data_IF_587004353347
#
_entry.id   IF_587004353347
#
_cell.length_a   1.000
_cell.length_b   1.000
_cell.length_c   1.000
_cell.angle_alpha   90.00
_cell.angle_beta   90.00
_cell.angle_gamma   90.00
#
_symmetry.space_group_name_H-M   'P 1'
#
loop_
_entity.id
_entity.type
_entity.pdbx_description
1 polymer ?
#
# COMPACT_ATOMS: atom_id res chain seq x y z
N UNK A 1 0.25 -18.81 16.16
CA UNK A 1 0.01 -19.37 17.40
C UNK A 1 -0.99 -18.17 17.86
N UNK A 2 -2.35 -18.35 17.61
CA UNK A 2 -3.71 -17.06 18.11
C UNK A 2 -3.27 -17.07 19.55
N UNK A 3 -2.58 -16.11 20.18
CA UNK A 3 -2.91 -16.30 21.70
C UNK A 3 -4.64 -15.48 22.30
N UNK A 4 -5.29 -16.71 22.20
CA UNK A 4 -6.70 -16.42 22.93
C UNK A 4 -6.22 -15.51 24.47
N UNK A 5 -6.97 -14.71 24.73
CA UNK A 5 -6.79 -13.77 25.55
C UNK A 5 -5.95 -12.96 25.89
N UNK A 6 -5.18 -12.71 24.49
CA UNK A 6 -3.80 -11.73 24.98
C UNK A 6 -4.41 -9.94 25.14
N UNK A 7 -5.82 -9.92 24.34
CA UNK A 7 -6.58 -8.84 24.95
C UNK A 7 -7.08 -8.49 26.39
N UNK A 8 -6.68 -9.04 27.57
CA UNK A 8 -7.43 -9.10 28.76
C UNK A 8 -6.41 -8.16 29.55
N UNK A 9 -5.13 -8.14 29.29
CA UNK A 9 -4.68 -6.86 30.23
C UNK A 9 -4.58 -5.59 29.54
N UNK A 10 -5.24 -5.99 28.13
CA UNK A 10 -5.29 -4.22 27.60
C UNK A 10 -6.24 -3.95 28.19
N UNK A 11 -7.92 -4.48 28.14
CA UNK A 11 -8.38 -3.91 28.45
C UNK A 11 -8.70 -3.76 29.90
N UNK A 12 -8.48 -4.81 30.87
CA UNK A 12 -8.33 -4.82 32.28
C UNK A 12 -7.88 -3.20 32.81
N UNK A 13 -6.36 -2.60 32.48
CA UNK A 13 -5.73 -1.44 32.16
C UNK A 13 -6.78 -0.08 31.49
N UNK A 14 -7.11 -0.15 30.63
CA UNK A 14 -7.98 0.67 30.24
C UNK A 14 -9.32 0.87 30.87
N UNK A 15 -10.14 -0.47 31.10
CA UNK A 15 -10.73 -0.57 32.03
C UNK A 15 -10.59 0.54 33.91
N UNK A 16 -9.92 -0.06 34.24
CA UNK A 16 -9.18 0.39 35.29
C UNK A 16 -8.70 2.35 35.09
N UNK A 17 -8.26 2.39 33.97
CA UNK A 17 -8.42 4.36 33.94
C UNK A 17 -9.49 5.23 33.48
N UNK A 18 -10.88 4.24 32.71
CA UNK A 18 -11.89 4.47 32.66
C UNK A 18 -12.19 5.39 34.12
N UNK A 19 -12.43 3.94 35.13
CA UNK A 19 -13.24 4.16 36.08
C UNK A 19 -12.09 5.43 36.86
N UNK A 20 -10.94 5.52 37.10
CA UNK A 20 -10.23 6.89 37.28
C UNK A 20 -10.47 8.27 36.51
N UNK A 21 -11.44 8.18 35.92
CA UNK A 21 -12.09 9.33 35.05
C UNK A 21 -11.41 10.06 33.50
N UNK A 22 -10.67 8.80 32.75
CA UNK A 22 -10.44 9.02 32.02
C UNK A 22 -10.95 8.95 30.50
N UNK A 23 -10.66 9.91 29.86
CA UNK A 23 -11.38 9.43 28.38
C UNK A 23 -11.25 8.41 27.84
N UNK A 24 -12.60 7.65 27.19
CA UNK A 24 -12.43 6.27 26.70
C UNK A 24 -11.36 5.79 25.72
N UNK A 25 -11.23 6.85 24.81
CA UNK A 25 -10.68 6.66 23.82
C UNK A 25 -8.59 6.48 24.07
N UNK A 26 -8.95 8.16 24.76
CA UNK A 26 -7.72 8.06 24.93
C UNK A 26 -6.79 7.01 25.91
N UNK A 27 -7.63 6.56 26.84
CA UNK A 27 -7.33 5.39 28.10
C UNK A 27 -7.17 3.85 27.26
N UNK A 28 -8.01 3.48 26.35
CA UNK A 28 -7.62 2.35 25.36
C UNK A 28 -6.58 2.75 24.49
N UNK A 29 -6.25 3.76 23.74
CA UNK A 29 -5.18 3.93 22.84
C UNK A 29 -3.75 3.59 23.48
N UNK A 30 -3.79 4.56 24.95
CA UNK A 30 -2.52 4.33 25.95
C UNK A 30 -2.52 2.86 26.19
N UNK A 31 -3.17 2.16 26.91
CA UNK A 31 -3.13 1.05 27.16
C UNK A 31 -2.44 -0.17 25.96
N UNK A 32 -3.21 0.39 24.62
CA UNK A 32 -2.62 -0.56 23.67
C UNK A 32 -1.26 -0.13 23.19
N UNK A 33 -0.62 1.54 23.20
CA UNK A 33 0.82 1.73 22.97
C UNK A 33 1.78 1.07 24.66
N UNK A 34 0.95 0.88 25.83
CA UNK A 34 2.19 0.58 26.50
C UNK A 34 2.16 -1.00 26.34
N UNK A 35 1.35 -1.79 26.05
CA UNK A 35 1.26 -3.39 25.24
C UNK A 35 2.14 -3.57 24.71
N UNK A 36 2.37 -2.45 23.16
CA UNK A 36 3.30 -2.74 22.40
C UNK A 36 4.33 -2.50 22.20
N UNK A 37 4.54 -1.54 23.24
CA UNK A 37 6.09 -0.65 23.85
C UNK A 37 6.31 -2.22 24.90
N UNK A 38 5.94 -3.40 25.41
CA UNK A 38 6.40 -4.45 26.17
C UNK A 38 6.75 -5.38 24.81
N UNK A 39 8.49 -5.68 24.86
CA UNK A 39 8.44 -6.91 23.81
C UNK A 39 8.29 -8.18 23.75
N UNK A 40 7.86 -8.48 25.20
CA UNK A 40 6.83 -9.82 25.55
C UNK A 40 5.62 -9.89 25.16
N UNK A 41 4.65 -8.76 24.62
CA UNK A 41 3.81 -8.87 24.50
C UNK A 41 3.02 -9.02 23.21
N UNK A 42 2.05 -10.36 23.22
CA UNK A 42 1.59 -10.57 21.98
C UNK A 42 0.87 -9.58 21.28
N UNK A 43 1.11 -7.85 21.84
CA UNK A 43 0.43 -6.96 20.94
C UNK A 43 2.13 -5.63 20.28
N UNK A 44 2.95 -6.06 20.52
CA UNK A 44 4.17 -5.93 19.84
C UNK A 44 4.41 -7.33 18.38
N UNK A 45 3.52 -8.09 18.71
CA UNK A 45 4.00 -9.23 17.87
C UNK A 45 2.87 -9.01 16.89
N UNK A 46 1.68 -8.27 17.24
CA UNK A 46 0.63 -8.07 16.30
C UNK A 46 0.46 -7.07 15.06
N UNK A 47 0.79 -5.52 16.31
CA UNK A 47 1.22 -4.68 15.55
C UNK A 47 3.02 -4.22 14.87
N UNK A 48 3.01 -3.82 14.17
CA UNK A 48 4.60 -3.58 13.97
C UNK A 48 4.82 -2.24 14.60
N UNK A 49 5.81 -2.74 15.42
CA UNK A 49 6.40 -1.97 16.46
C UNK A 49 6.51 -0.53 15.58
N UNK A 50 5.60 0.38 16.41
CA UNK A 50 5.15 2.04 16.25
C UNK A 50 6.83 2.48 15.65
N UNK A 51 6.81 2.20 14.43
CA UNK A 51 8.30 3.05 14.12
C UNK A 51 8.32 4.12 14.81
N UNK A 52 8.77 4.87 15.25
CA UNK A 52 9.23 6.13 15.97
C UNK A 52 9.08 7.30 14.89
N UNK A 53 9.41 8.62 14.93
CA UNK A 53 9.34 9.59 14.13
C UNK A 53 10.26 9.19 12.83
N UNK A 54 9.53 9.24 11.50
CA UNK A 54 10.62 8.64 10.46
C UNK A 54 11.55 9.26 10.28
N UNK A 55 12.77 8.42 9.92
CA UNK A 55 13.88 9.25 10.58
C UNK A 55 14.48 9.62 8.69
N UNK A 56 15.02 10.65 8.77
CA UNK A 56 15.25 11.53 7.45
C UNK A 56 16.02 10.00 6.54
N UNK A 57 17.04 9.26 6.85
CA UNK A 57 17.33 7.90 6.12
C UNK A 57 15.71 7.35 5.10
N UNK A 58 14.65 7.25 6.11
CA UNK A 58 13.75 6.29 5.68
C UNK A 58 13.06 7.44 4.45
N UNK A 59 13.14 8.20 4.55
CA UNK A 59 12.57 9.46 3.52
C UNK A 59 13.75 9.51 2.47
N UNK A 60 14.70 9.45 2.74
CA UNK A 60 15.64 9.03 1.39
C UNK A 60 15.54 7.86 0.17
N UNK A 61 15.34 7.02 1.48
CA UNK A 61 15.25 5.60 0.51
C UNK A 61 14.23 5.26 0.31
N UNK A 62 12.34 5.76 0.70
CA UNK A 62 11.57 6.03 -0.08
C UNK A 62 11.82 6.99 -1.39
N UNK A 63 12.22 7.86 -1.68
CA UNK A 63 12.75 9.06 -2.92
C UNK A 63 13.10 7.57 -3.53
N UNK A 64 14.33 6.91 -3.14
CA UNK A 64 15.39 6.18 -4.06
C UNK A 64 14.61 4.74 -4.33
N UNK A 65 13.69 4.27 -3.67
CA UNK A 65 12.83 3.53 -4.37
C UNK A 65 11.96 3.82 -5.37
N UNK A 66 10.72 5.20 -4.76
CA UNK A 66 10.12 6.16 -5.84
C UNK A 66 10.95 5.97 -7.48
N UNK A 67 12.06 6.76 -7.34
CA UNK A 67 12.68 7.08 -8.11
C UNK A 67 13.47 5.93 -9.32
N UNK A 68 13.93 4.82 -8.66
CA UNK A 68 14.27 3.36 -8.96
C UNK A 68 12.71 3.02 -9.86
N UNK A 69 11.71 2.54 -9.22
CA UNK A 69 10.62 2.39 -10.11
C UNK A 69 10.27 3.00 -10.87
N UNK A 70 10.35 4.24 -11.17
CA UNK A 70 9.81 5.03 -12.53
C UNK A 70 11.23 5.06 -13.00
N UNK A 71 11.82 4.52 -13.15
CA UNK A 71 12.90 4.42 -14.23
C UNK A 71 13.08 2.88 -14.82
N UNK A 72 12.76 1.77 -14.39
CA UNK A 72 12.46 1.02 -14.75
C UNK A 72 10.90 0.38 -15.20
N UNK A 73 9.88 1.40 -14.91
CA UNK A 73 8.66 1.29 -15.55
C UNK A 73 8.95 2.14 -17.08
N UNK A 74 9.49 2.59 -17.19
CA UNK A 74 10.13 3.88 -18.37
C UNK A 74 10.92 2.76 -19.43
N UNK A 75 11.86 1.85 -18.45
CA UNK A 75 12.76 0.94 -19.33
C UNK A 75 11.48 -0.29 -20.22
N UNK A 76 11.39 -0.97 -18.96
CA UNK A 76 9.38 -1.69 -19.65
C UNK A 76 8.60 -1.03 -20.59
N UNK A 77 8.62 0.08 -20.44
CA UNK A 77 7.63 0.77 -21.44
C UNK A 77 8.38 0.38 -23.03
N UNK A 78 9.88 0.81 -22.74
CA UNK A 78 10.53 1.23 -24.23
C UNK A 78 10.97 -0.44 -24.46
N UNK A 79 11.18 -1.14 -23.66
CA UNK A 79 10.93 -2.95 -24.38
C UNK A 79 9.85 -3.43 -24.93
N UNK A 80 8.69 -3.03 -24.22
CA UNK A 80 7.50 -3.43 -24.43
C UNK A 80 7.14 -2.88 -25.36
N UNK A 81 7.33 -1.41 -26.52
CA UNK A 81 7.07 -0.85 -27.81
C UNK A 81 8.06 -1.33 -28.28
N UNK A 82 9.88 -1.71 -28.56
CA UNK A 82 10.04 -2.57 -28.67
C UNK A 82 10.14 -3.71 -29.95
N UNK A 83 8.92 -4.70 -28.47
CA UNK A 83 8.54 -6.06 -28.96
C UNK A 83 7.27 -6.12 -29.59
N UNK A 84 6.52 -5.08 -29.16
CA UNK A 84 5.28 -4.36 -29.72
C UNK A 84 5.61 -4.44 -31.55
N UNK A 85 6.60 -3.33 -31.20
CA UNK A 85 6.71 -2.87 -32.96
C UNK A 85 7.45 -4.06 -33.63
N UNK A 86 8.16 -5.08 -33.61
CA UNK A 86 8.97 -6.12 -33.79
C UNK A 86 7.42 -7.08 -34.27
N UNK A 87 6.51 -7.81 -33.61
CA UNK A 87 5.72 -8.41 -33.54
C UNK A 87 5.05 -7.59 -34.70
N UNK A 88 4.07 -6.47 -34.68
CA UNK A 88 3.72 -5.96 -35.99
C UNK A 88 4.51 -6.04 -37.41
N UNK A 89 5.35 -6.15 -37.54
CA UNK A 89 6.08 -6.61 -38.55
C UNK A 89 6.14 -8.10 -38.76
N UNK A 90 6.17 -8.91 -38.08
CA UNK A 90 6.11 -10.05 -38.35
C UNK A 90 4.82 -11.35 -38.76
N UNK A 91 4.93 -10.95 -40.22
CA UNK A 91 3.59 -11.58 -41.22
C UNK A 91 3.12 -12.59 -40.05
N UNK A 92 3.93 -13.27 -39.81
CA UNK A 92 3.41 -14.41 -39.04
C UNK A 92 2.65 -14.71 -37.80
N UNK A 93 2.66 -13.03 -37.80
CA UNK A 93 1.74 -13.12 -36.34
C UNK A 93 0.86 -11.87 -36.74
N UNK A 94 0.31 -12.17 -37.59
CA UNK A 94 -1.18 -10.83 -37.87
C UNK A 94 -2.13 -11.35 -37.10
N UNK A 95 -2.13 -12.73 -37.16
CA UNK A 95 -3.46 -12.90 -36.60
C UNK A 95 -3.43 -13.43 -34.85
N UNK A 96 -1.97 -13.53 -34.90
CA UNK A 96 -1.89 -13.34 -33.17
C UNK A 96 -2.67 -12.22 -32.35
N UNK A 97 -3.55 -12.03 -31.99
CA UNK A 97 -4.87 -10.93 -31.40
C UNK A 97 -3.72 -11.22 -30.05
N UNK A 98 -3.00 -10.41 -29.24
CA UNK A 98 -2.73 -10.44 -27.88
C UNK A 98 -3.93 -9.45 -27.27
N UNK A 99 -4.22 -9.74 -26.03
CA UNK A 99 -5.15 -8.74 -25.26
C UNK A 99 -4.81 -7.59 -24.75
N UNK A 100 -5.40 -6.40 -24.90
CA UNK A 100 -4.28 -5.04 -24.70
C UNK A 100 -5.00 -5.09 -22.78
N UNK A 101 -4.00 -4.69 -21.92
CA UNK A 101 -4.56 -4.28 -20.67
C UNK A 101 -5.90 -3.49 -20.67
N UNK A 102 -6.35 -3.08 -21.97
CA UNK A 102 -7.59 -2.02 -21.77
C UNK A 102 -8.74 -3.36 -22.21
N UNK A 103 -8.41 -4.47 -22.87
CA UNK A 103 -9.53 -5.55 -22.96
C UNK A 103 -9.74 -6.44 -21.88
N UNK A 104 -8.68 -6.00 -20.83
CA UNK A 104 -8.91 -6.61 -19.29
C UNK A 104 -10.66 -5.97 -18.76
N UNK A 105 -11.72 -6.22 -18.97
CA UNK A 105 -12.69 -5.90 -18.90
C UNK A 105 -13.04 -5.60 -16.72
N UNK A 106 -11.46 -5.97 -16.25
CA UNK A 106 -11.62 -5.76 -14.70
C UNK A 106 -10.93 -4.49 -14.31
N UNK A 107 -10.32 -4.20 -15.15
CA UNK A 107 -9.84 -2.77 -14.53
C UNK A 107 -10.67 -1.64 -15.87
N UNK A 108 -11.69 -1.21 -15.25
CA UNK A 108 -12.11 0.11 -15.17
C UNK A 108 -11.83 1.12 -14.45
N UNK A 109 -10.71 1.72 -14.60
CA UNK A 109 -10.25 2.78 -13.82
C UNK A 109 -10.86 4.33 -13.79
N UNK A 110 -12.13 4.60 -13.30
CA UNK A 110 -12.84 5.62 -13.54
C UNK A 110 -12.32 6.87 -13.53
N UNK A 111 -11.76 7.70 -14.53
CA UNK A 111 -11.22 8.87 -14.75
C UNK A 111 -12.26 10.17 -13.94
N UNK A 112 -11.82 11.26 -13.20
CA UNK A 112 -12.50 12.15 -13.14
C UNK A 112 -13.57 12.85 -14.90
N UNK A 113 -14.06 13.42 -14.54
CA UNK A 113 -14.46 13.92 -15.71
C UNK A 113 -13.79 15.24 -16.42
N UNK A 114 -13.00 15.87 -15.41
CA UNK A 114 -12.00 17.06 -16.08
C UNK A 114 -10.98 16.34 -16.99
N UNK A 115 -10.66 15.19 -16.45
CA UNK A 115 -9.65 14.03 -17.21
C UNK A 115 -10.49 13.60 -18.61
N UNK A 116 -11.22 13.13 -18.39
CA UNK A 116 -12.36 12.48 -19.62
C UNK A 116 -12.41 13.87 -20.75
N UNK A 117 -12.81 15.10 -20.46
CA UNK A 117 -13.11 15.90 -21.37
C UNK A 117 -11.62 16.38 -21.96
N UNK A 118 -10.55 16.62 -21.15
CA UNK A 118 -9.37 16.85 -22.38
C UNK A 118 -8.90 15.94 -22.82
N UNK A 119 -9.14 14.04 -22.58
CA UNK A 119 -8.90 13.16 -23.26
C UNK A 119 -9.70 13.25 -24.75
N UNK A 120 -10.88 14.15 -24.89
CA UNK A 120 -11.80 13.96 -25.72
C UNK A 120 -11.54 14.82 -26.75
N UNK A 121 -11.08 16.18 -26.52
CA UNK A 121 -9.99 17.28 -26.93
C UNK A 121 -8.92 16.68 -27.75
N UNK A 122 -8.29 15.92 -27.91
CA UNK A 122 -7.33 15.28 -27.50
C UNK A 122 -6.96 14.31 -29.59
N UNK A 123 -8.63 13.77 -29.52
CA UNK A 123 -8.74 12.75 -30.94
C UNK A 123 -9.73 14.20 -31.72
#
# INVERSE_FOLDING_TARGET
>A
MIAVGAHKPVLAQAYSALDQGAEPEAALVTAIKEAVSNPDSVWAALLEPVIGPRTPADYEAQIRCILTARKDARNWRKRAKFWKGKAKKDTSSADLVTPSPSDISSIVEELPDARKRALKELI
#
